data_IF_345803801537
#
_entry.id   IF_345803801537
#
_cell.length_a   1.000
_cell.length_b   1.000
_cell.length_c   1.000
_cell.angle_alpha   90.00
_cell.angle_beta   90.00
_cell.angle_gamma   90.00
#
_symmetry.space_group_name_H-M   'P 1'
#
loop_
_entity.id
_entity.type
_entity.pdbx_description
1 polymer ?
#
# COMPACT_ATOMS: atom_id res chain seq x y z
N UNK A 1 0.62 14.72 -4.10
CA UNK A 1 1.38 14.04 -2.91
C UNK A 1 1.76 12.88 -3.73
N UNK A 2 2.51 12.02 -3.38
CA UNK A 2 2.37 10.67 -3.90
C UNK A 2 2.20 9.98 -2.93
N UNK A 3 1.44 8.64 -3.19
CA UNK A 3 1.06 7.21 -2.32
C UNK A 3 1.40 6.00 -2.43
N UNK A 4 1.56 5.77 -1.90
CA UNK A 4 1.99 3.77 -1.92
C UNK A 4 0.37 3.18 -1.32
N UNK A 5 -0.26 2.71 -1.52
CA UNK A 5 -1.40 1.65 -0.63
C UNK A 5 -0.86 0.23 -0.45
N UNK A 6 -1.00 -0.11 1.18
CA UNK A 6 -1.21 -1.17 1.25
C UNK A 6 -2.30 -2.24 0.77
N UNK A 7 -1.89 -3.37 -0.08
CA UNK A 7 -3.20 -4.61 -0.21
C UNK A 7 -4.26 -4.56 0.89
N UNK A 8 -3.99 -4.54 2.31
CA UNK A 8 -5.17 -4.33 3.10
C UNK A 8 -6.09 -3.56 3.49
N UNK A 9 -5.50 -2.14 2.74
CA UNK A 9 -6.60 -1.06 2.80
C UNK A 9 -7.31 -0.87 1.79
N UNK A 10 -7.27 -1.64 0.85
CA UNK A 10 -7.88 -2.24 -0.84
C UNK A 10 -9.19 -3.53 -0.24
N UNK A 11 -8.73 -4.25 0.48
CA UNK A 11 -9.10 -5.48 1.34
C UNK A 11 -10.13 -4.87 2.06
N UNK A 12 -9.70 -4.15 3.31
CA UNK A 12 -10.68 -3.63 4.21
C UNK A 12 -11.59 -2.95 3.42
N UNK A 13 -11.43 -2.11 2.58
CA UNK A 13 -12.31 -1.64 1.78
C UNK A 13 -13.80 -2.28 1.08
N UNK A 14 -13.20 -3.60 0.96
CA UNK A 14 -14.30 -4.42 0.14
C UNK A 14 -15.09 -5.10 1.67
N UNK A 15 -14.77 -4.87 2.72
CA UNK A 15 -15.33 -5.90 3.56
C UNK A 15 -15.88 -6.88 3.77
N UNK A 16 -15.10 -7.81 2.96
CA UNK A 16 -15.21 -9.28 2.80
C UNK A 16 -14.16 -9.77 3.44
N UNK A 17 -14.75 -11.08 4.76
CA UNK A 17 -13.80 -11.91 5.37
C UNK A 17 -12.54 -11.15 6.11
N UNK A 18 -12.82 -9.47 6.19
CA UNK A 18 -11.92 -9.10 7.12
C UNK A 18 -11.75 -8.49 8.45
N UNK A 19 -11.25 -8.53 9.33
CA UNK A 19 -11.61 -7.99 10.80
C UNK A 19 -11.81 -6.82 10.93
N UNK A 20 -11.42 -5.81 10.07
CA UNK A 20 -12.05 -4.18 10.14
C UNK A 20 -12.88 -3.53 10.55
N UNK A 21 -13.16 -2.82 11.66
CA UNK A 21 -14.43 -2.19 11.96
C UNK A 21 -15.18 -1.55 11.00
N UNK A 22 -16.34 -1.34 10.89
CA UNK A 22 -17.17 -0.15 9.98
C UNK A 22 -16.37 0.99 9.78
N UNK A 23 -16.21 1.43 10.88
CA UNK A 23 -15.21 2.74 10.88
C UNK A 23 -13.97 2.80 10.02
N UNK A 24 -13.41 1.57 10.10
CA UNK A 24 -11.79 1.38 9.32
C UNK A 24 -12.21 1.01 8.12
N UNK A 25 -13.07 0.60 7.44
CA UNK A 25 -13.69 0.50 6.09
C UNK A 25 -13.91 1.18 5.63
N UNK A 26 -14.89 2.03 6.29
CA UNK A 26 -15.13 3.44 5.81
C UNK A 26 -13.99 4.43 5.13
N UNK A 27 -13.03 4.53 6.80
CA UNK A 27 -11.75 5.50 6.24
C UNK A 27 -11.04 5.04 4.82
N UNK A 28 -11.05 3.52 4.90
CA UNK A 28 -10.45 2.90 3.46
C UNK A 28 -10.75 3.19 2.31
N UNK A 29 -12.72 3.10 2.74
CA UNK A 29 -13.11 3.53 1.13
C UNK A 29 -13.28 4.86 0.61
N UNK A 30 -13.42 5.89 2.02
CA UNK A 30 -13.12 7.09 1.60
C UNK A 30 -11.62 7.72 0.47
N UNK A 31 -10.57 7.23 1.53
CA UNK A 31 -9.06 7.47 0.84
C UNK A 31 -8.98 6.84 -0.41
N UNK A 32 -9.23 5.62 -0.88
CA UNK A 32 -9.85 5.07 -2.23
C UNK A 32 -10.49 5.90 -3.12
N UNK A 33 -11.67 6.36 -3.37
CA UNK A 33 -12.36 7.02 -3.68
C UNK A 33 -11.66 8.42 -3.73
N UNK A 34 -11.07 8.92 -2.92
CA UNK A 34 -10.52 10.76 -2.67
C UNK A 34 -9.23 9.94 -4.05
N UNK A 35 -8.11 9.08 -3.78
CA UNK A 35 -7.17 8.61 -5.12
C UNK A 35 -8.20 8.68 -6.27
N UNK A 36 -8.76 7.50 -6.82
CA UNK A 36 -9.26 6.89 -7.78
C UNK A 36 -10.39 8.28 -8.50
N UNK A 37 -10.61 9.56 -7.97
CA UNK A 37 -11.42 10.73 -8.43
C UNK A 37 -10.19 11.60 -8.24
N UNK A 38 -9.13 11.67 -7.87
CA UNK A 38 -8.44 12.80 -8.27
C UNK A 38 -8.58 14.06 -7.40
N UNK A 39 -9.34 13.73 -6.66
CA UNK A 39 -10.20 15.06 -5.35
C UNK A 39 -8.53 14.94 -4.06
N UNK A 40 -7.60 14.37 -4.34
CA UNK A 40 -6.71 14.60 -3.65
C UNK A 40 -5.25 14.98 -4.18
N UNK A 41 -5.58 14.78 -5.72
CA UNK A 41 -3.84 15.53 -6.18
C UNK A 41 -2.97 14.48 -6.12
N UNK A 42 -3.26 13.24 -5.81
CA UNK A 42 -2.09 12.47 -5.28
C UNK A 42 -1.93 11.15 -6.68
N UNK A 43 -0.81 11.10 -6.31
CA UNK A 43 -0.11 10.03 -7.49
C UNK A 43 0.36 8.57 -6.73
N UNK A 44 -0.45 7.73 -7.26
CA UNK A 44 -0.42 6.12 -6.34
C UNK A 44 1.00 6.01 -7.89
N UNK A 45 2.18 5.65 -6.67
CA UNK A 45 3.12 4.86 -6.75
C UNK A 45 3.39 3.36 -6.77
N UNK A 46 3.81 2.94 -7.81
CA UNK A 46 3.62 1.77 -8.48
C UNK A 46 5.25 0.86 -8.92
N UNK A 47 5.33 -0.58 -8.14
CA UNK A 47 6.82 -0.78 -8.89
C UNK A 47 6.84 -0.69 -10.33
N UNK A 48 7.82 -0.91 -11.65
CA UNK A 48 7.70 -1.09 -12.72
C UNK A 48 7.76 -2.37 -12.85
N UNK A 49 8.14 -3.31 -12.29
CA UNK A 49 8.17 -4.86 -12.38
C UNK A 49 7.05 -5.58 -12.11
N UNK A 50 5.79 -4.79 -11.23
CA UNK A 50 4.34 -5.20 -11.37
C UNK A 50 4.68 -5.47 -10.30
N UNK A 51 4.75 -5.68 -9.08
CA UNK A 51 4.74 -6.41 -7.68
C UNK A 51 3.78 -6.48 -6.72
N UNK A 52 3.59 -5.15 -6.86
CA UNK A 52 2.76 -4.67 -5.86
C UNK A 52 1.41 -4.66 -6.78
N UNK A 53 1.34 -4.51 -7.95
CA UNK A 53 0.06 -5.01 -8.69
C UNK A 53 -0.33 -6.66 -9.00
N UNK A 54 0.61 -7.26 -8.77
CA UNK A 54 0.43 -8.76 -8.93
C UNK A 54 0.20 -9.32 -7.51
N UNK A 55 0.64 -8.43 -6.15
CA UNK A 55 0.12 -8.41 -4.77
C UNK A 55 -1.58 -7.97 -4.69
N UNK A 56 -2.11 -6.68 -5.18
CA UNK A 56 -3.40 -6.96 -5.54
C UNK A 56 -3.71 -8.03 -6.14
N UNK A 57 -3.43 -8.06 -7.45
CA UNK A 57 -4.43 -9.13 -8.12
C UNK A 57 -4.63 -10.59 -7.54
N UNK A 58 -3.81 -10.62 -6.86
CA UNK A 58 -3.85 -11.88 -5.53
C UNK A 58 -5.16 -12.31 -5.09
N UNK A 59 -5.85 -11.25 -4.64
CA UNK A 59 -6.91 -10.65 -3.11
C UNK A 59 -8.17 -10.25 -3.72
N UNK A 60 -7.92 -9.13 -4.91
CA UNK A 60 -8.83 -7.73 -5.30
C UNK A 60 -9.45 -8.87 -6.93
N UNK A 61 -10.28 -8.31 -7.14
CA UNK A 61 -11.38 -8.86 -8.59
C UNK A 61 -12.25 -7.92 -8.63
N UNK A 62 -11.98 -7.19 -10.21
CA UNK A 62 -13.16 -6.54 -10.73
C UNK A 62 -14.61 -7.47 -11.31
N UNK A 63 -14.34 -8.71 -11.45
CA UNK A 63 -15.55 -9.52 -11.51
C UNK A 63 -16.16 -9.41 -11.00
N UNK A 64 -17.39 -9.70 -11.33
CA UNK A 64 -18.87 -9.95 -10.55
C UNK A 64 -19.67 -8.54 -10.07
N UNK A 65 -19.39 -8.39 -8.59
CA UNK A 65 -19.88 -7.06 -7.73
C UNK A 65 -18.92 -6.74 -6.75
N UNK A 66 -18.02 -6.09 -7.74
CA UNK A 66 -16.49 -5.34 -6.73
C UNK A 66 -17.21 -4.69 -6.24
N UNK A 67 -16.33 -4.72 -4.99
CA UNK A 67 -16.28 -3.77 -4.06
C UNK A 67 -15.67 -2.46 -4.31
N UNK A 68 -15.51 -1.61 -3.22
CA UNK A 68 -14.39 -0.38 -3.33
C UNK A 68 -12.90 -0.72 -3.93
N UNK A 69 -12.23 -1.14 -2.97
CA UNK A 69 -10.59 -1.85 -3.11
C UNK A 69 -11.02 -2.93 -4.70
N UNK A 70 -12.02 -3.21 -5.16
CA UNK A 70 -11.81 -4.09 -6.75
C UNK A 70 -11.90 -2.89 -7.57
N UNK A 71 -12.80 -1.80 -7.30
CA UNK A 71 -12.86 -1.09 -8.10
C UNK A 71 -11.50 -0.32 -7.95
N UNK A 72 -11.10 0.15 -6.99
CA UNK A 72 -9.36 0.83 -7.05
C UNK A 72 -8.61 0.29 -7.73
N UNK A 73 -8.47 -1.58 -7.75
CA UNK A 73 -7.47 -2.04 -8.45
C UNK A 73 -7.85 -1.96 -10.08
N UNK A 74 -9.05 -1.68 -10.19
CA UNK A 74 -9.58 -1.81 -11.73
C UNK A 74 -8.96 -0.18 -11.86
N UNK A 75 -9.12 1.04 -11.68
CA UNK A 75 -8.46 1.98 -11.74
C UNK A 75 -7.09 1.66 -12.11
N UNK A 76 -6.49 0.96 -11.20
CA UNK A 76 -5.02 1.35 -11.15
C UNK A 76 -4.51 0.29 -12.79
N UNK A 77 -5.61 -0.65 -12.73
CA UNK A 77 -5.20 -1.10 -14.01
C UNK A 77 -5.28 -0.14 -15.25
N UNK A 78 -6.54 0.72 -15.46
CA UNK A 78 -6.56 1.30 -16.68
C UNK A 78 -6.23 2.57 -16.79
N UNK A 79 -5.17 2.80 -15.68
CA UNK A 79 -4.61 4.01 -15.57
C UNK A 79 -3.05 3.61 -15.57
N UNK A 80 -2.53 2.49 -15.73
CA UNK A 80 -1.39 1.83 -15.32
C UNK A 80 0.08 2.69 -16.29
N UNK A 81 -0.65 3.50 -17.58
CA UNK A 81 0.25 4.24 -18.21
C UNK A 81 0.18 5.66 -18.30
N UNK A 82 -0.57 6.26 -17.57
CA UNK A 82 -1.20 7.75 -17.09
C UNK A 82 0.04 7.79 -16.16
N UNK A 83 0.64 8.47 -16.85
CA UNK A 83 1.74 9.06 -15.68
C UNK A 83 1.04 10.70 -15.28
N UNK A 84 0.14 10.99 -15.15
CA UNK A 84 -0.46 12.56 -14.72
C UNK A 84 -1.15 11.02 -13.10
N UNK A 85 -1.34 10.41 -13.12
CA UNK A 85 -1.93 9.37 -12.45
C UNK A 85 -1.10 8.61 -10.99
N UNK A 86 -0.31 7.69 -12.25
CA UNK A 86 0.11 6.68 -11.51
C UNK A 86 2.17 6.73 -11.89
N UNK A 87 2.65 7.43 -10.40
CA UNK A 87 3.84 7.17 -10.46
C UNK A 87 4.78 5.91 -10.81
N UNK A 88 4.88 5.19 -11.88
CA UNK A 88 5.80 3.99 -11.12
C UNK A 88 7.16 4.26 -11.27
N UNK A 89 8.14 3.56 -10.49
CA UNK A 89 9.06 3.65 -9.63
C UNK A 89 10.12 1.90 -9.89
N UNK A 90 11.30 2.53 -10.83
CA UNK A 90 11.98 0.98 -10.67
C UNK A 90 12.54 0.62 -9.23
N UNK A 91 12.29 -0.94 -8.42
CA UNK A 91 13.04 -1.17 -7.24
C UNK A 91 13.77 -2.62 -7.74
N UNK A 92 14.76 -2.81 -7.06
CA UNK A 92 15.65 -3.78 -7.49
C UNK A 92 15.58 -5.36 -6.71
N UNK A 93 14.86 -6.04 -6.86
CA UNK A 93 15.08 -7.67 -6.08
C UNK A 93 16.37 -7.74 -6.57
N UNK A 94 16.67 -8.35 -5.17
CA UNK A 94 18.10 -9.80 -5.18
C UNK A 94 18.00 -10.42 -4.53
N UNK A 95 18.86 -11.74 -4.23
CA UNK A 95 18.55 -12.46 -3.86
C UNK A 95 19.48 -13.22 -2.45
N UNK A 96 19.42 -11.81 -1.62
CA UNK A 96 20.03 -12.05 -0.10
C UNK A 96 18.46 -11.89 1.07
N UNK A 97 18.52 -13.04 1.41
CA UNK A 97 17.40 -12.69 2.27
C UNK A 97 16.73 -12.09 3.24
N UNK A 98 18.05 -11.31 3.24
CA UNK A 98 18.37 -10.12 4.71
C UNK A 98 17.73 -8.90 4.49
N UNK A 99 17.87 -8.51 2.55
CA UNK A 99 17.56 -7.75 2.42
C UNK A 99 16.28 -7.84 1.81
N UNK A 100 16.47 -8.32 0.93
CA UNK A 100 14.91 -8.86 -0.22
C UNK A 100 15.50 -7.99 -1.93
N UNK A 101 15.49 -6.68 -1.67
CA UNK A 101 15.80 -5.54 -2.38
C UNK A 101 17.31 -4.68 -2.03
N UNK A 102 17.83 -4.04 -3.42
CA UNK A 102 19.04 -3.42 -3.00
C UNK A 102 18.77 -1.83 -2.84
N UNK A 103 17.81 -1.55 -2.40
CA UNK A 103 17.25 -0.03 -1.85
C UNK A 103 17.47 -0.30 -0.32
N UNK A 104 17.18 -1.17 0.26
CA UNK A 104 16.73 -2.14 1.77
C UNK A 104 18.07 -2.18 2.58
N UNK A 105 18.19 -1.54 4.32
CA UNK A 105 19.41 -2.12 4.53
C UNK A 105 18.84 -3.84 5.25
N UNK A 106 19.78 -4.18 5.98
CA UNK A 106 19.41 -5.61 6.28
C UNK A 106 18.27 -5.41 7.27
N UNK A 107 16.97 -6.03 7.47
CA UNK A 107 15.86 -5.93 7.97
C UNK A 107 15.06 -7.40 8.18
N UNK A 108 13.86 -6.96 9.13
CA UNK A 108 13.17 -7.76 9.81
C UNK A 108 11.67 -8.00 9.29
N UNK A 109 11.75 -6.86 8.18
CA UNK A 109 10.12 -6.43 7.64
C UNK A 109 9.91 -7.90 6.76
N UNK A 110 8.34 -8.47 6.98
CA UNK A 110 8.05 -9.44 6.48
C UNK A 110 8.53 -9.17 4.88
N UNK A 111 9.30 -10.68 4.16
CA UNK A 111 9.31 -10.42 2.93
C UNK A 111 8.31 -9.78 2.01
N UNK A 112 7.02 -10.28 2.01
CA UNK A 112 5.78 -9.55 1.29
C UNK A 112 5.84 -8.43 1.21
N UNK A 113 6.13 -7.39 2.44
CA UNK A 113 5.77 -5.91 2.48
C UNK A 113 7.26 -5.28 1.85
N UNK A 114 8.46 -5.72 1.82
CA UNK A 114 9.38 -5.10 1.81
C UNK A 114 9.73 -4.14 0.24
N UNK A 115 8.59 -5.23 -1.10
CA UNK A 115 8.13 -4.53 -2.38
C UNK A 115 7.85 -2.91 -1.75
N UNK A 116 6.91 -2.62 -0.49
CA UNK A 116 6.65 -1.15 -0.46
C UNK A 116 7.65 -0.29 0.24
N UNK A 117 8.36 -0.95 0.75
CA UNK A 117 9.50 0.06 1.33
C UNK A 117 10.52 0.20 0.28
N UNK A 118 10.93 -0.79 -0.65
CA UNK A 118 11.76 -0.46 -1.59
C UNK A 118 11.20 0.83 -2.91
N UNK A 119 10.05 0.90 -2.59
CA UNK A 119 9.12 1.45 -3.86
C UNK A 119 8.93 2.92 -2.79
N UNK A 120 9.26 2.87 -1.75
CA UNK A 120 8.74 4.15 -0.73
C UNK A 120 10.40 4.77 -0.77
N UNK A 121 10.99 3.97 -0.57
CA UNK A 121 12.49 4.77 -0.86
C UNK A 121 13.05 5.27 -1.81
N UNK A 122 12.27 4.47 -3.25
CA UNK A 122 13.12 5.45 -4.08
C UNK A 122 12.23 6.19 -4.84
N UNK A 123 10.40 6.69 -4.66
CA UNK A 123 9.83 7.57 -4.82
C UNK A 123 9.59 8.60 -3.71
N UNK A 124 9.89 8.58 -2.24
CA UNK A 124 9.71 9.27 -1.00
C UNK A 124 8.29 9.29 -0.93
N UNK A 125 7.39 8.61 -1.29
CA UNK A 125 5.86 8.24 -0.96
C UNK A 125 5.73 7.75 0.21
N UNK A 126 4.90 8.66 0.60
CA UNK A 126 3.50 7.23 2.36
C UNK A 126 3.68 6.43 2.08
N UNK A 127 3.61 5.63 3.02
CA UNK A 127 2.71 3.63 2.98
C UNK A 127 1.45 4.33 3.49
N UNK A 128 0.52 3.96 2.86
CA UNK A 128 -0.74 3.95 3.74
C UNK A 128 -1.60 2.69 3.86
N UNK A 129 -1.07 2.46 5.46
CA UNK A 129 -1.98 1.55 5.91
C UNK A 129 -3.34 1.22 6.84
N UNK A 130 -3.80 0.25 6.79
CA UNK A 130 -5.54 0.43 7.36
C UNK A 130 -4.76 -1.16 9.11
N UNK A 131 -4.99 -2.11 8.49
CA UNK A 131 -4.79 -3.41 9.04
C UNK A 131 -3.82 -3.62 10.05
N UNK A 132 -2.46 -3.77 9.36
CA UNK A 132 -1.44 -4.40 9.22
C UNK A 132 -0.85 -3.96 10.60
N UNK A 133 -0.52 -4.35 11.73
CA UNK A 133 0.16 -4.22 12.81
C UNK A 133 1.56 -3.95 12.95
N UNK A 134 2.09 -4.97 11.96
CA UNK A 134 3.69 -5.22 12.04
C UNK A 134 4.20 -3.52 11.54
N UNK A 135 3.69 -3.03 10.73
CA UNK A 135 3.98 -1.40 10.42
C UNK A 135 4.53 -0.81 11.67
N UNK A 136 3.67 -0.72 12.49
CA UNK A 136 3.53 -0.09 13.60
C UNK A 136 5.35 -0.90 14.39
N UNK A 137 4.94 -2.09 15.08
CA UNK A 137 6.35 -2.72 15.57
C UNK A 137 7.42 -2.24 15.10
N UNK A 138 7.52 -2.36 13.62
CA UNK A 138 8.95 -1.95 13.09
C UNK A 138 9.13 -0.31 12.55
N UNK A 139 8.21 0.95 13.56
CA UNK A 139 8.95 2.48 13.37
C UNK A 139 10.05 2.73 13.74
N UNK A 140 10.83 2.05 14.48
CA UNK A 140 12.28 2.66 14.64
C UNK A 140 13.15 2.32 13.43
N UNK A 141 12.68 1.16 12.65
CA UNK A 141 13.37 0.65 11.15
C UNK A 141 12.59 1.33 9.75
N UNK A 142 11.81 1.58 10.65
CA UNK A 142 11.26 2.82 9.14
C UNK A 142 11.64 4.58 9.50
N UNK A 143 11.70 4.74 10.60
CA UNK A 143 12.61 6.08 10.90
C UNK A 143 14.02 6.06 10.36
N UNK A 144 14.43 5.30 10.64
CA UNK A 144 15.99 4.76 10.29
C UNK A 144 16.37 5.13 8.65
N UNK A 145 14.68 4.58 8.39
CA UNK A 145 15.26 4.83 6.67
C UNK A 145 14.47 5.61 5.97
N UNK A 146 14.18 6.57 6.66
CA UNK A 146 13.39 8.07 6.04
C UNK A 146 11.92 7.76 5.37
N UNK A 147 11.14 6.43 5.73
CA UNK A 147 10.00 6.09 5.03
C UNK A 147 8.96 6.02 6.56
N UNK A 148 7.73 6.95 5.64
CA UNK A 148 6.90 7.58 6.80
C UNK A 148 5.28 6.49 5.96
N UNK A 149 5.22 5.47 7.05
CA UNK A 149 3.58 4.96 7.20
C UNK A 149 2.54 5.49 8.06
N UNK A 150 1.15 5.75 7.25
CA UNK A 150 0.44 6.29 7.79
C UNK A 150 -0.70 5.43 8.34
N UNK A 151 -1.14 5.37 8.97
CA UNK A 151 -1.89 4.33 9.55
C UNK A 151 -3.31 4.99 9.61
N UNK A 152 -4.04 4.67 9.18
CA UNK A 152 -5.36 5.36 8.42
C UNK A 152 -6.29 4.65 9.33
N UNK A 153 -6.52 3.50 9.98
CA UNK A 153 -7.38 2.81 11.29
C UNK A 153 -6.25 2.59 12.39
N UNK A 154 -6.29 3.20 13.30
CA UNK A 154 -5.86 3.83 14.80
C UNK A 154 -5.88 2.70 15.97
N UNK A 155 -7.54 1.83 15.57
CA UNK A 155 -7.83 0.79 16.23
C UNK A 155 -7.13 -0.68 15.99
N UNK A 156 -6.08 -0.25 14.94
CA UNK A 156 -5.68 -1.84 14.38
C UNK A 156 -3.98 -1.61 14.30
N UNK A 157 -3.76 0.05 14.86
CA UNK A 157 -2.14 0.42 15.23
C UNK A 157 -2.18 0.04 16.57
N UNK A 158 -1.23 0.38 16.86
CA UNK A 158 -0.78 0.50 18.44
C UNK A 158 -1.71 1.24 19.21
N UNK A 159 -2.58 0.71 20.11
CA UNK A 159 -3.81 1.20 20.84
C UNK A 159 -2.57 2.07 22.05
N UNK A 160 -2.62 3.26 22.18
CA UNK A 160 -2.04 4.01 22.77
C UNK A 160 -3.11 3.64 24.42
N UNK A 161 -3.15 3.17 25.40
CA UNK A 161 -3.37 2.23 26.70
C UNK A 161 -3.00 4.09 27.59
#
# INVERSE_FOLDING_TARGET
>A
MSVIVDTNVAIAANGRDTHATELCQMRCIDLLMEIATGRGGDFVVLDELGLIFEEYSGHLSYKGQPGVGDMFFKFLHDNMYDQDVICLVNVTPNNDESTGFDELPENEVDPSDRKFLAAAIVSGAKIVNALDGDWHEKREFLAEIDVDVEQICPEHGCVAG
#
